data_IF_007588236380
#
_entry.id   IF_007588236380
#
_cell.length_a   1.000
_cell.length_b   1.000
_cell.length_c   1.000
_cell.angle_alpha   90.00
_cell.angle_beta   90.00
_cell.angle_gamma   90.00
#
_symmetry.space_group_name_H-M   'P 1'
#
loop_
_entity.id
_entity.type
_entity.pdbx_description
1 polymer ?
#
# COMPACT_ATOMS: atom_id res chain seq x y z
N UNK A 1 15.31 -14.69 -25.56
CA UNK A 1 15.87 -13.67 -25.04
C UNK A 1 17.00 -14.62 -23.50
N UNK A 2 17.40 -13.78 -23.27
CA UNK A 2 18.40 -14.50 -22.30
C UNK A 2 18.41 -15.06 -20.90
N UNK A 3 17.92 -16.14 -20.43
CA UNK A 3 17.55 -16.33 -18.86
C UNK A 3 17.92 -15.95 -17.99
N UNK A 4 19.34 -15.91 -18.49
CA UNK A 4 20.41 -15.37 -17.34
C UNK A 4 20.51 -13.47 -17.12
N UNK A 5 19.96 -12.67 -18.33
CA UNK A 5 19.88 -11.37 -18.41
C UNK A 5 18.41 -11.39 -17.59
N UNK A 6 17.38 -12.03 -17.72
CA UNK A 6 15.53 -11.65 -17.06
C UNK A 6 15.85 -11.94 -15.66
N UNK A 7 16.69 -12.81 -15.21
CA UNK A 7 16.78 -12.90 -13.48
C UNK A 7 17.95 -11.92 -12.79
N UNK A 8 18.72 -11.34 -14.04
CA UNK A 8 19.05 -10.02 -12.84
C UNK A 8 18.84 -8.80 -13.23
N UNK A 9 17.68 -8.45 -13.59
CA UNK A 9 17.24 -7.44 -14.08
C UNK A 9 15.71 -7.41 -12.91
N UNK A 10 15.03 -8.34 -12.63
CA UNK A 10 14.47 -8.84 -11.32
C UNK A 10 15.19 -8.64 -10.04
N UNK A 11 16.19 -9.12 -9.86
CA UNK A 11 16.66 -8.99 -8.53
C UNK A 11 17.26 -7.51 -8.53
N UNK A 12 17.30 -6.33 -9.31
CA UNK A 12 17.74 -5.67 -9.10
C UNK A 12 16.63 -4.30 -9.57
N UNK A 13 15.29 -4.94 -9.01
CA UNK A 13 14.16 -4.28 -9.25
C UNK A 13 13.80 -4.04 -7.84
N UNK A 14 13.56 -2.33 -8.01
CA UNK A 14 13.25 -2.16 -6.50
C UNK A 14 12.08 -2.85 -5.61
N UNK A 15 10.80 -3.11 -6.68
CA UNK A 15 10.05 -4.14 -6.10
C UNK A 15 10.13 -5.20 -5.29
N UNK A 16 11.15 -5.79 -5.67
CA UNK A 16 12.02 -6.95 -5.48
C UNK A 16 12.76 -6.86 -4.58
N UNK A 17 13.47 -6.22 -3.74
CA UNK A 17 14.72 -5.18 -2.90
C UNK A 17 14.08 -4.96 -1.55
N UNK A 18 12.72 -4.63 -1.64
CA UNK A 18 12.77 -4.38 -0.15
C UNK A 18 12.93 -5.78 1.02
N UNK A 19 14.08 -4.94 2.26
CA UNK A 19 13.68 -5.71 3.13
C UNK A 19 12.30 -5.63 3.95
N UNK A 20 11.81 -7.08 3.92
CA UNK A 20 10.34 -7.10 4.69
C UNK A 20 11.09 -7.64 6.03
N UNK A 21 10.96 -7.43 7.21
CA UNK A 21 11.12 -7.51 8.23
C UNK A 21 9.88 -7.81 9.18
N UNK A 22 9.41 -9.04 9.89
CA UNK A 22 8.31 -8.98 11.00
C UNK A 22 8.51 -9.61 12.39
N UNK A 23 9.44 -8.84 13.26
CA UNK A 23 10.02 -9.24 14.69
C UNK A 23 8.84 -9.64 15.17
N UNK A 24 7.49 -8.70 15.63
CA UNK A 24 6.24 -8.84 16.25
C UNK A 24 5.87 -10.01 15.59
N UNK A 25 5.63 -10.76 14.43
CA UNK A 25 5.53 -11.92 13.84
C UNK A 25 5.79 -12.86 14.73
N UNK A 26 7.12 -12.40 14.50
CA UNK A 26 8.02 -13.68 14.90
C UNK A 26 7.87 -14.22 16.21
N UNK A 27 7.95 -12.96 17.45
CA UNK A 27 7.26 -13.19 18.65
C UNK A 27 6.15 -13.67 18.72
N UNK A 28 5.19 -13.64 17.87
CA UNK A 28 4.01 -14.03 18.17
C UNK A 28 4.32 -15.30 17.88
N UNK A 29 4.48 -15.64 16.69
CA UNK A 29 4.56 -16.98 16.32
C UNK A 29 5.61 -18.23 17.50
N UNK A 30 6.41 -17.59 18.27
CA UNK A 30 7.02 -18.27 19.47
C UNK A 30 6.44 -18.88 20.43
N UNK A 31 5.91 -17.21 20.35
CA UNK A 31 4.80 -17.19 21.87
C UNK A 31 3.69 -18.06 21.73
N UNK A 32 3.10 -18.34 20.51
CA UNK A 32 1.92 -19.26 20.42
C UNK A 32 2.20 -20.80 19.88
N UNK A 33 3.73 -20.60 19.74
CA UNK A 33 4.12 -22.28 19.35
C UNK A 33 3.98 -22.91 20.98
N UNK A 34 4.51 -22.00 21.67
CA UNK A 34 4.91 -22.40 23.45
C UNK A 34 3.31 -22.48 23.48
N UNK A 35 2.31 -21.51 23.66
CA UNK A 35 1.60 -21.65 24.75
C UNK A 35 0.14 -22.05 24.44
N UNK A 36 0.27 -22.71 22.55
CA UNK A 36 -1.04 -22.97 22.52
C UNK A 36 -2.19 -21.84 22.34
N UNK A 37 -2.50 -20.59 23.21
CA UNK A 37 -3.57 -20.02 23.12
C UNK A 37 -4.24 -19.32 22.30
N UNK A 38 -5.78 -19.57 22.17
CA UNK A 38 -6.35 -18.95 21.19
C UNK A 38 -6.24 -17.10 21.56
N UNK A 39 -6.01 -16.75 22.39
CA UNK A 39 -5.80 -14.80 22.79
C UNK A 39 -4.96 -14.75 21.80
N UNK A 40 -3.70 -15.33 21.83
CA UNK A 40 -1.72 -15.21 21.02
C UNK A 40 -2.25 -15.66 20.14
N UNK A 41 -2.74 -16.87 19.56
CA UNK A 41 -3.61 -16.52 17.92
C UNK A 41 -4.04 -15.76 17.74
N UNK A 42 -4.84 -15.19 18.17
CA UNK A 42 -6.21 -13.67 17.50
C UNK A 42 -5.17 -12.63 17.39
N UNK A 43 -3.58 -12.22 18.53
CA UNK A 43 -2.94 -11.58 18.24
C UNK A 43 -2.12 -11.50 17.14
N UNK A 44 -1.73 -13.03 16.75
CA UNK A 44 -0.86 -13.06 15.77
C UNK A 44 -1.58 -13.06 14.37
N UNK A 45 -2.72 -13.19 14.23
CA UNK A 45 -3.43 -13.28 12.97
C UNK A 45 -3.94 -11.60 12.82
N UNK A 46 -3.97 -10.89 13.79
CA UNK A 46 -4.35 -9.51 13.74
C UNK A 46 -2.71 -8.74 13.37
N UNK A 47 -2.19 -8.75 13.76
CA UNK A 47 -0.79 -8.78 13.08
C UNK A 47 -0.56 -9.31 12.12
N UNK A 48 -0.57 -10.32 11.62
CA UNK A 48 -0.27 -11.02 10.19
C UNK A 48 -1.32 -10.21 8.97
N UNK A 49 -2.24 -10.13 9.37
CA UNK A 49 -3.52 -9.02 8.65
C UNK A 49 -3.28 -7.80 7.68
N UNK A 50 -2.39 -7.03 8.83
CA UNK A 50 -1.92 -5.47 8.36
C UNK A 50 -0.51 -5.80 8.15
N UNK A 51 -0.05 -7.28 7.81
CA UNK A 51 1.58 -7.77 7.75
C UNK A 51 1.96 -7.98 6.23
N UNK A 52 2.86 -8.10 5.83
CA UNK A 52 3.37 -8.06 4.34
C UNK A 52 4.58 -9.19 4.69
N UNK A 53 4.52 -10.24 3.91
CA UNK A 53 5.63 -11.21 3.42
C UNK A 53 6.18 -11.68 2.25
N UNK A 54 7.19 -12.23 2.27
CA UNK A 54 8.17 -13.27 1.50
C UNK A 54 7.62 -14.12 0.96
N UNK A 55 6.91 -14.10 -0.53
CA UNK A 55 6.50 -14.94 -1.03
C UNK A 55 7.51 -15.49 -2.07
N UNK A 56 8.05 -16.75 -2.37
CA UNK A 56 8.48 -17.26 -3.42
C UNK A 56 7.60 -17.49 -4.39
N UNK A 57 8.84 -17.12 -5.46
CA UNK A 57 7.81 -17.42 -7.00
C UNK A 57 8.74 -17.68 -7.99
N UNK A 58 8.34 -17.84 -9.08
CA UNK A 58 8.81 -18.44 -10.68
C UNK A 58 8.78 -17.53 -11.17
N UNK A 59 9.29 -17.47 -12.21
CA UNK A 59 9.06 -16.23 -13.41
C UNK A 59 8.41 -16.86 -14.64
N UNK A 60 7.46 -16.75 -15.06
CA UNK A 60 6.21 -16.92 -15.81
C UNK A 60 6.96 -16.48 -17.31
N UNK A 61 5.76 -16.73 -18.21
CA UNK A 61 5.91 -16.72 -19.49
C UNK A 61 5.86 -15.37 -20.29
N UNK A 62 5.37 -14.17 -19.02
CA UNK A 62 4.86 -12.75 -19.59
C UNK A 62 5.88 -11.88 -18.04
N UNK A 63 7.32 -12.41 -17.35
CA UNK A 63 8.02 -11.91 -16.19
C UNK A 63 6.67 -11.78 -15.25
N UNK A 64 5.53 -12.24 -15.52
CA UNK A 64 4.90 -12.55 -13.77
C UNK A 64 5.05 -13.22 -13.21
N UNK A 65 5.18 -13.04 -11.75
CA UNK A 65 5.75 -14.18 -10.69
C UNK A 65 4.55 -14.91 -10.78
N UNK A 66 4.98 -16.05 -10.53
CA UNK A 66 3.97 -17.58 -9.98
C UNK A 66 4.57 -18.12 -9.08
N UNK A 67 3.77 -18.00 -7.81
CA UNK A 67 3.84 -18.45 -6.26
C UNK A 67 4.26 -20.01 -5.94
N UNK A 68 5.64 -20.48 -5.59
CA UNK A 68 5.76 -21.72 -5.26
C UNK A 68 5.44 -22.12 -4.08
N UNK A 69 4.88 -23.54 -4.08
CA UNK A 69 4.30 -24.30 -2.89
C UNK A 69 5.23 -25.24 -2.28
N UNK A 70 5.55 -25.54 -1.31
CA UNK A 70 6.03 -26.21 -0.39
C UNK A 70 5.29 -27.55 -0.20
N UNK A 71 5.75 -28.95 -0.45
CA UNK A 71 4.79 -30.12 0.31
C UNK A 71 5.73 -30.38 1.52
N UNK A 72 4.91 -31.12 2.38
CA UNK A 72 5.42 -31.82 3.88
C UNK A 72 5.29 -33.30 3.00
N UNK A 73 6.06 -34.15 4.19
CA UNK A 73 6.28 -35.53 4.05
C UNK A 73 4.94 -36.55 3.20
N UNK A 74 3.70 -35.71 3.86
CA UNK A 74 2.09 -36.78 3.40
C UNK A 74 2.10 -35.96 2.12
N UNK A 75 2.47 -35.22 1.73
CA UNK A 75 1.98 -34.73 -0.22
C UNK A 75 1.11 -33.66 0.26
N UNK A 76 0.70 -33.18 1.10
CA UNK A 76 0.21 -31.61 1.44
C UNK A 76 0.98 -30.35 1.06
N UNK A 77 0.27 -29.50 0.14
CA UNK A 77 1.10 -28.70 0.03
C UNK A 77 0.62 -27.17 0.06
N UNK A 78 1.28 -26.13 0.73
CA UNK A 78 1.11 -25.11 1.55
C UNK A 78 1.96 -23.73 0.48
N UNK A 79 1.99 -22.70 0.88
CA UNK A 79 1.95 -21.44 0.32
C UNK A 79 2.97 -21.20 1.30
N UNK A 80 4.34 -21.15 1.06
CA UNK A 80 5.54 -20.41 2.25
C UNK A 80 5.61 -18.89 2.39
N UNK A 81 5.62 -18.55 3.33
CA UNK A 81 5.66 -17.35 4.13
C UNK A 81 6.84 -16.78 4.38
N UNK A 82 7.49 -15.78 4.58
CA UNK A 82 8.45 -15.72 5.31
C UNK A 82 8.52 -14.35 5.83
N UNK A 83 8.46 -14.48 7.43
CA UNK A 83 8.89 -13.14 7.89
C UNK A 83 9.52 -12.03 7.62
N UNK A 84 11.19 -12.64 7.11
CA UNK A 84 12.35 -11.67 6.68
C UNK A 84 13.31 -12.30 5.31
N UNK A 85 14.16 -11.99 5.02
CA UNK A 85 15.24 -12.34 3.91
C UNK A 85 16.16 -13.22 4.78
N UNK A 86 16.63 -13.28 6.02
CA UNK A 86 17.14 -14.32 6.83
C UNK A 86 16.17 -15.70 7.25
N UNK A 87 15.38 -15.41 6.64
CA UNK A 87 14.57 -17.07 7.08
C UNK A 87 14.22 -17.57 6.20
N UNK A 88 15.05 -17.25 4.73
CA UNK A 88 14.89 -17.85 3.51
C UNK A 88 15.56 -18.75 3.39
N UNK A 89 14.75 -19.98 2.81
CA UNK A 89 15.72 -21.35 2.72
C UNK A 89 17.06 -21.00 1.68
N UNK A 90 18.32 -21.12 2.47
CA UNK A 90 19.57 -20.97 1.70
C UNK A 90 19.71 -22.60 0.79
N UNK A 91 18.88 -23.54 1.03
CA UNK A 91 19.09 -24.52 0.09
C UNK A 91 18.51 -24.53 -0.88
N UNK A 92 17.41 -24.00 -0.41
CA UNK A 92 16.33 -24.00 -1.61
C UNK A 92 16.30 -22.48 -2.07
N UNK A 93 16.97 -22.53 -2.77
CA UNK A 93 16.82 -20.67 -3.47
C UNK A 93 15.75 -20.70 -4.30
N UNK A 94 15.04 -19.22 -4.61
CA UNK A 94 13.75 -19.09 -5.58
C UNK A 94 14.16 -18.41 -6.32
N UNK A 95 13.49 -18.88 -7.72
CA UNK A 95 14.18 -17.83 -8.33
C UNK A 95 13.75 -15.87 -8.32
N UNK A 96 12.35 -15.72 -7.65
CA UNK A 96 12.09 -14.75 -7.43
C UNK A 96 11.52 -14.68 -5.45
N UNK A 97 11.40 -13.52 -5.60
CA UNK A 97 10.53 -13.64 -3.86
C UNK A 97 9.83 -11.99 -4.41
N UNK A 98 8.62 -12.28 -3.81
CA UNK A 98 7.84 -11.37 -4.10
C UNK A 98 7.25 -10.65 -2.50
N UNK A 99 7.51 -9.45 -2.66
CA UNK A 99 6.88 -8.77 -1.45
C UNK A 99 5.28 -8.79 -1.28
N UNK A 100 3.97 -9.84 -0.77
CA UNK A 100 2.72 -9.90 -0.57
C UNK A 100 2.24 -9.15 0.66
N UNK A 101 1.09 -8.83 0.62
CA UNK A 101 0.46 -8.41 1.54
C UNK A 101 0.02 -9.71 2.29
N UNK A 102 -0.38 -10.33 3.91
CA UNK A 102 -0.52 -11.42 4.08
C UNK A 102 -2.67 -11.79 3.28
N UNK A 103 -3.42 -10.84 3.56
CA UNK A 103 -4.74 -11.05 3.01
C UNK A 103 -4.78 -11.24 1.56
N UNK A 104 -3.83 -10.88 0.41
CA UNK A 104 -3.22 -11.36 -0.96
C UNK A 104 -3.46 -12.95 -0.39
N UNK A 105 -2.18 -13.35 0.37
CA UNK A 105 -1.93 -14.73 0.51
C UNK A 105 -3.08 -15.64 0.75
N UNK A 106 -3.38 -15.01 1.79
CA UNK A 106 -4.47 -15.67 2.85
C UNK A 106 -5.49 -15.67 1.86
N UNK A 107 -6.52 -14.88 0.80
CA UNK A 107 -7.40 -15.16 -0.68
C UNK A 107 -6.67 -16.39 -1.22
N UNK A 108 -5.49 -16.25 -2.14
CA UNK A 108 -5.37 -17.18 -2.76
C UNK A 108 -5.65 -18.51 -2.13
N UNK A 109 -5.15 -18.46 -1.11
CA UNK A 109 -5.19 -19.97 -0.03
C UNK A 109 -6.36 -20.17 0.51
N UNK A 110 -7.28 -19.81 0.10
CA UNK A 110 -8.73 -19.69 0.89
C UNK A 110 -9.61 -20.15 -0.23
N UNK A 111 -9.09 -20.03 -1.57
CA UNK A 111 -10.08 -19.91 -2.98
C UNK A 111 -10.44 -21.87 -2.77
N UNK A 112 -11.49 -22.33 -2.86
CA UNK A 112 -11.94 -23.62 -3.11
C UNK A 112 -10.82 -24.32 -4.17
N UNK A 113 -11.19 -23.95 -5.66
CA UNK A 113 -10.39 -24.15 -6.45
C UNK A 113 -9.13 -25.01 -5.90
N UNK A 114 -8.09 -23.66 -5.31
CA UNK A 114 -6.94 -24.16 -4.56
C UNK A 114 -6.92 -25.04 -4.10
N UNK A 115 -5.78 -26.30 -4.80
CA UNK A 115 -5.49 -27.31 -4.17
C UNK A 115 -4.49 -27.44 -3.08
N UNK A 116 -4.20 -26.28 -2.01
CA UNK A 116 -2.86 -26.05 -1.32
C UNK A 116 -3.84 -25.81 -0.15
N UNK A 117 -3.23 -26.92 1.06
CA UNK A 117 -3.67 -27.02 2.20
C UNK A 117 -3.50 -26.24 3.43
N UNK A 118 -2.64 -25.10 3.07
CA UNK A 118 -2.87 -23.66 3.86
C UNK A 118 -1.50 -23.17 3.80
N UNK A 119 -1.00 -21.95 4.74
CA UNK A 119 0.01 -21.41 4.87
C UNK A 119 1.02 -22.02 5.64
N UNK A 120 2.50 -21.78 5.03
CA UNK A 120 3.47 -22.27 6.17
C UNK A 120 4.29 -21.11 6.52
N UNK A 121 4.31 -20.40 7.32
CA UNK A 121 5.38 -19.60 8.00
C UNK A 121 6.67 -19.86 8.46
N UNK A 122 7.69 -19.29 7.73
CA UNK A 122 9.24 -19.65 7.84
C UNK A 122 9.33 -21.31 8.09
N UNK A 123 9.13 -22.09 7.13
CA UNK A 123 8.57 -23.35 7.12
C UNK A 123 10.16 -24.11 7.50
N UNK A 124 11.17 -23.64 7.43
CA UNK A 124 12.40 -24.24 7.68
C UNK A 124 12.99 -23.77 9.20
N UNK A 125 12.61 -22.81 9.71
CA UNK A 125 12.47 -22.14 11.14
C UNK A 125 11.35 -22.19 12.20
N UNK A 126 10.67 -21.49 12.41
CA UNK A 126 9.36 -21.72 13.34
C UNK A 126 8.99 -22.60 12.77
N UNK A 127 8.29 -22.85 11.60
CA UNK A 127 7.37 -23.94 11.18
C UNK A 127 6.01 -23.70 11.58
N UNK A 128 5.30 -22.41 11.61
CA UNK A 128 3.96 -22.62 11.99
C UNK A 128 3.46 -22.34 10.31
N UNK A 129 2.27 -23.40 10.74
CA UNK A 129 0.80 -23.67 9.60
C UNK A 129 0.02 -22.95 10.30
N UNK A 130 -0.76 -22.28 9.51
CA UNK A 130 -2.06 -22.48 9.36
C UNK A 130 -2.83 -23.18 8.10
N UNK A 131 -3.77 -24.48 8.82
CA UNK A 131 -4.25 -25.33 7.87
C UNK A 131 -5.46 -24.56 7.29
N UNK A 132 -5.95 -24.78 5.90
CA UNK A 132 -7.15 -24.49 5.00
C UNK A 132 -8.15 -24.26 6.05
N UNK A 133 -8.74 -24.22 7.40
CA UNK A 133 -10.04 -24.08 7.88
C UNK A 133 -9.02 -22.87 8.74
N UNK A 134 -8.55 -22.73 9.04
CA UNK A 134 -8.22 -21.34 9.39
C UNK A 134 -8.03 -20.44 8.89
N UNK A 135 -7.50 -20.41 7.10
CA UNK A 135 -6.99 -19.33 6.04
C UNK A 135 -9.03 -19.39 6.01
N UNK A 136 -9.72 -19.66 5.89
CA UNK A 136 -11.04 -19.70 5.20
C UNK A 136 -11.87 -19.32 5.99
N UNK A 137 -11.35 -19.46 7.90
CA UNK A 137 -11.90 -18.20 8.31
C UNK A 137 -11.57 -16.98 8.64
N UNK A 138 -10.72 -16.61 8.26
CA UNK A 138 -9.82 -15.65 8.10
C UNK A 138 -10.41 -14.62 7.17
N UNK A 139 -10.32 -15.26 5.64
CA UNK A 139 -11.12 -14.79 4.89
C UNK A 139 -12.73 -14.45 4.82
N UNK A 140 -13.35 -15.19 5.30
CA UNK A 140 -14.91 -15.26 5.79
C UNK A 140 -15.03 -13.86 6.80
N UNK A 141 -14.00 -13.84 7.78
CA UNK A 141 -14.23 -12.41 8.94
C UNK A 141 -13.76 -11.08 7.81
N UNK A 142 -12.80 -11.25 6.97
CA UNK A 142 -12.59 -9.96 6.68
C UNK A 142 -13.37 -9.65 5.38
N UNK A 143 -13.89 -10.55 4.68
CA UNK A 143 -15.47 -10.63 3.64
C UNK A 143 -16.34 -9.84 4.92
N UNK A 144 -16.29 -10.26 5.71
CA UNK A 144 -17.72 -9.82 6.59
C UNK A 144 -17.11 -8.24 6.97
N UNK A 145 -16.41 -7.96 7.42
CA UNK A 145 -15.44 -6.77 7.75
C UNK A 145 -15.86 -6.00 6.38
N UNK A 146 -15.30 -6.05 5.45
CA UNK A 146 -15.64 -5.34 4.04
C UNK A 146 -17.05 -4.67 3.36
N UNK A 147 -17.71 -5.71 3.70
CA UNK A 147 -19.28 -6.08 3.74
C UNK A 147 -20.38 -4.67 4.74
N UNK A 148 -19.16 -4.74 5.88
CA UNK A 148 -19.55 -4.41 6.81
C UNK A 148 -19.36 -2.35 7.44
N UNK A 149 -18.25 -1.91 6.51
CA UNK A 149 -18.08 -0.44 6.39
C UNK A 149 -18.85 0.79 5.63
N UNK A 150 -19.38 1.32 6.04
CA UNK A 150 -20.13 2.77 5.89
C UNK A 150 -19.61 3.58 4.87
N UNK A 151 -18.35 3.21 4.75
CA UNK A 151 -17.45 4.68 3.64
C UNK A 151 -17.46 4.02 2.29
N UNK A 152 -18.33 2.91 1.61
CA UNK A 152 -18.94 3.20 0.15
C UNK A 152 -19.55 3.62 -0.11
N UNK A 153 -19.30 4.79 -0.81
CA UNK A 153 -19.94 5.34 -2.00
C UNK A 153 -19.94 4.94 -3.26
N UNK A 154 -20.38 3.87 -3.46
CA UNK A 154 -21.28 3.29 -4.46
C UNK A 154 -21.25 1.54 -4.13
N UNK A 155 -22.92 1.54 -3.81
CA UNK A 155 -23.55 0.73 -4.82
C UNK A 155 -23.89 0.62 -6.26
N UNK A 156 -23.28 0.92 -7.45
CA UNK A 156 -23.20 1.22 -8.48
C UNK A 156 -22.21 0.32 -9.37
N UNK A 157 -22.43 -0.53 -10.22
CA UNK A 157 -22.17 -1.53 -11.13
C UNK A 157 -20.92 -2.16 -11.17
N UNK A 158 -20.41 -3.73 -11.03
CA UNK A 158 -19.48 -4.07 -11.33
C UNK A 158 -18.82 -3.96 -12.22
N UNK A 159 -17.97 -2.74 -12.38
CA UNK A 159 -17.02 -3.08 -13.91
C UNK A 159 -16.14 -3.86 -13.89
N UNK A 160 -16.07 -4.77 -14.73
CA UNK A 160 -15.13 -5.88 -14.41
C UNK A 160 -14.03 -5.35 -15.19
N UNK A 161 -13.03 -4.75 -14.36
CA UNK A 161 -11.84 -4.46 -14.32
C UNK A 161 -10.98 -5.44 -14.50
N UNK A 162 -9.80 -4.96 -14.95
CA UNK A 162 -8.66 -5.74 -14.65
C UNK A 162 -7.57 -5.30 -12.90
N UNK A 163 -7.14 -6.57 -12.65
CA UNK A 163 -6.58 -6.50 -11.58
C UNK A 163 -5.59 -4.87 -11.83
N UNK A 164 -4.60 -4.86 -12.55
CA UNK A 164 -4.02 -3.51 -12.67
C UNK A 164 -4.72 -2.24 -13.06
N UNK A 165 -5.89 -2.49 -13.97
CA UNK A 165 -7.16 -1.21 -13.82
C UNK A 165 -7.58 -0.77 -12.47
N UNK A 166 -7.80 -1.69 -11.60
CA UNK A 166 -8.12 -1.80 -10.36
C UNK A 166 -7.60 -0.96 -9.23
N UNK A 167 -6.08 -1.38 -9.15
CA UNK A 167 -5.35 -0.86 -8.05
C UNK A 167 -4.98 1.05 -9.35
N UNK A 168 -4.69 1.13 -10.39
CA UNK A 168 -5.00 1.97 -10.68
C UNK A 168 -6.07 3.49 -10.71
N UNK A 169 -7.48 3.15 -10.89
CA UNK A 169 -8.61 3.46 -10.38
C UNK A 169 -8.61 3.69 -8.81
N UNK A 170 -8.64 2.48 -7.74
CA UNK A 170 -8.15 3.23 -6.37
C UNK A 170 -6.89 4.07 -6.04
N UNK A 171 -6.06 3.85 -6.42
CA UNK A 171 -5.02 4.71 -6.22
C UNK A 171 -5.37 6.16 -6.83
N UNK A 172 -5.92 6.58 -8.14
CA UNK A 172 -6.78 7.89 -8.58
C UNK A 172 -7.93 8.19 -7.75
N UNK A 173 -8.57 7.67 -7.14
CA UNK A 173 -9.42 7.56 -6.33
C UNK A 173 -8.94 8.39 -4.62
N UNK A 174 -8.07 7.68 -4.34
CA UNK A 174 -6.93 8.29 -3.46
C UNK A 174 -6.46 9.21 -3.22
N UNK A 175 -5.49 10.05 -4.11
CA UNK A 175 -5.05 11.17 -4.63
C UNK A 175 -5.90 11.86 -4.87
N UNK A 176 -6.78 12.11 -5.03
CA UNK A 176 -7.81 13.04 -5.52
C UNK A 176 -9.06 13.12 -4.98
N UNK A 177 -9.49 12.08 -4.17
CA UNK A 177 -10.71 12.50 -3.87
C UNK A 177 -10.48 12.34 -2.22
N UNK A 178 -10.19 10.70 -1.34
CA UNK A 178 -10.02 10.63 -0.17
C UNK A 178 -9.27 11.11 0.81
N UNK A 179 -7.67 11.74 0.06
CA UNK A 179 -6.93 12.09 0.75
C UNK A 179 -7.38 13.60 0.93
N UNK A 180 -7.55 14.55 0.00
CA UNK A 180 -7.83 15.66 -0.09
C UNK A 180 -9.03 15.51 1.16
N UNK A 181 -10.39 14.91 1.24
CA UNK A 181 -11.32 14.71 1.64
C UNK A 181 -10.39 14.29 3.67
N UNK A 182 -9.86 14.04 3.51
CA UNK A 182 -9.60 13.64 5.24
C UNK A 182 -9.02 15.07 5.93
N UNK A 183 -8.70 15.89 4.81
CA UNK A 183 -7.55 17.30 5.06
C UNK A 183 -8.66 17.98 5.40
N UNK A 184 -9.77 18.40 4.26
CA UNK A 184 -10.60 19.46 4.57
C UNK A 184 -11.30 18.94 5.45
N UNK A 185 -11.43 17.99 5.71
CA UNK A 185 -12.71 17.46 6.97
C UNK A 185 -12.20 17.25 8.70
N UNK A 186 -10.66 16.75 8.40
CA UNK A 186 -9.95 16.93 9.59
C UNK A 186 -9.16 17.97 9.52
N UNK A 187 -8.98 19.12 9.28
CA UNK A 187 -8.47 20.55 9.00
C UNK A 187 -6.90 20.45 9.91
N UNK A 188 -7.10 21.21 10.99
CA UNK A 188 -5.45 20.83 11.66
C UNK A 188 -5.16 19.72 12.37
N UNK A 189 -6.79 19.15 12.62
CA UNK A 189 -5.77 17.88 13.42
C UNK A 189 -5.54 17.15 13.15
N UNK A 190 -5.80 16.75 11.79
CA UNK A 190 -5.86 15.95 10.53
C UNK A 190 -3.91 15.99 10.24
N UNK A 191 -3.71 17.68 9.91
CA UNK A 191 -2.67 18.04 9.64
C UNK A 191 -1.54 17.77 10.51
N UNK A 192 -2.05 18.03 11.90
CA UNK A 192 -0.85 17.88 12.83
C UNK A 192 -0.80 16.54 13.28
N UNK A 193 -1.41 15.71 12.83
CA UNK A 193 -1.15 13.56 12.57
C UNK A 193 -1.02 13.54 11.72
N UNK A 194 -1.21 14.22 10.80
CA UNK A 194 0.23 13.45 9.83
C UNK A 194 1.43 13.83 9.79
N UNK A 195 2.25 15.40 10.45
CA UNK A 195 3.19 16.05 10.54
C UNK A 195 3.68 14.65 11.21
N UNK A 196 2.91 14.20 12.53
CA UNK A 196 3.39 13.33 13.60
C UNK A 196 3.95 11.99 13.21
N UNK A 197 2.93 11.17 12.20
CA UNK A 197 2.82 10.14 12.03
C UNK A 197 3.12 9.93 10.58
N UNK A 198 3.71 10.64 9.87
CA UNK A 198 4.01 10.83 8.19
C UNK A 198 3.85 10.00 7.66
N UNK A 199 4.86 9.00 7.12
CA UNK A 199 4.61 7.71 6.16
C UNK A 199 3.35 6.49 6.62
N UNK A 200 3.55 6.71 7.90
CA UNK A 200 3.00 5.37 8.21
C UNK A 200 0.83 6.01 7.94
N UNK A 201 0.59 6.87 8.34
CA UNK A 201 -0.26 7.73 8.41
C UNK A 201 -0.78 7.78 6.60
N UNK A 202 0.11 7.95 6.28
CA UNK A 202 -0.17 8.05 4.49
C UNK A 202 -0.68 6.31 4.09
N UNK A 203 -0.09 5.49 4.54
CA UNK A 203 0.13 4.24 3.92
C UNK A 203 -1.31 3.39 5.29
N UNK A 204 -1.70 3.96 6.06
CA UNK A 204 -2.70 3.18 7.24
C UNK A 204 -4.22 4.01 5.94
N UNK A 205 -4.18 5.30 5.71
CA UNK A 205 -5.16 5.88 4.78
C UNK A 205 -5.45 5.20 3.44
N UNK A 206 -4.28 4.70 2.68
CA UNK A 206 -3.89 4.21 1.35
C UNK A 206 -4.92 3.24 1.65
N UNK A 207 -4.54 2.19 2.47
CA UNK A 207 -5.27 0.51 3.01
C UNK A 207 -6.55 0.95 2.85
N UNK A 208 -6.90 1.84 3.76
CA UNK A 208 -8.05 2.32 4.09
C UNK A 208 -9.07 2.62 3.06
N UNK A 209 -8.59 3.27 2.24
CA UNK A 209 -9.30 3.58 0.69
C UNK A 209 -9.74 2.49 -0.12
N UNK A 210 -8.61 1.37 -0.13
CA UNK A 210 -8.99 0.56 -0.75
C UNK A 210 -10.38 -0.54 -0.36
N UNK A 211 -11.34 -0.88 -1.44
CA UNK A 211 -12.27 -1.63 -0.68
C UNK A 211 -11.97 -3.16 -0.84
N UNK A 212 -11.22 -3.64 -2.05
CA UNK A 212 -10.09 -4.55 -1.71
C UNK A 212 -8.86 -4.83 -1.50
N UNK A 213 -8.94 -4.33 -0.07
CA UNK A 213 -7.61 -4.56 0.99
C UNK A 213 -6.20 -5.27 0.87
N UNK A 214 -7.04 -6.73 -0.08
CA UNK A 214 -5.57 -8.01 -0.36
C UNK A 214 -5.04 -7.31 -1.65
N UNK A 215 -5.73 -5.98 -2.46
CA UNK A 215 -5.13 -5.12 -3.49
C UNK A 215 -4.33 -4.55 -3.14
N UNK A 216 -4.18 -4.05 -1.95
CA UNK A 216 -2.97 -3.48 -1.43
C UNK A 216 -1.63 -3.47 -2.08
N UNK A 217 -1.22 -2.76 -2.75
CA UNK A 217 -0.08 -3.07 -3.19
C UNK A 217 1.36 -2.45 -2.23
N UNK A 218 1.12 -1.30 -1.88
CA UNK A 218 2.19 -0.59 -1.02
C UNK A 218 2.59 -0.37 0.19
N UNK A 219 3.24 0.20 0.80
CA UNK A 219 4.13 0.15 1.95
C UNK A 219 4.58 1.34 2.27
N UNK A 220 4.79 1.79 3.62
CA UNK A 220 5.24 2.54 4.23
C UNK A 220 6.31 3.13 3.29
N UNK A 221 7.37 2.68 3.03
CA UNK A 221 8.55 2.97 2.34
C UNK A 221 8.27 3.41 0.45
N UNK A 222 7.05 3.04 0.76
CA UNK A 222 6.70 3.83 -0.72
C UNK A 222 6.47 4.92 -0.89
N UNK A 223 6.16 5.40 0.11
CA UNK A 223 5.84 7.05 0.77
C UNK A 223 6.95 8.02 1.13
N UNK A 224 6.68 9.13 0.83
CA UNK A 224 7.91 9.83 1.36
C UNK A 224 6.98 11.61 1.93
N UNK A 225 7.07 11.71 3.38
CA UNK A 225 5.97 12.58 3.78
C UNK A 225 7.38 13.57 4.65
N UNK A 226 7.07 15.01 4.17
CA UNK A 226 8.45 16.20 4.87
C UNK A 226 6.94 16.80 5.27
N UNK A 227 6.64 17.47 6.42
CA UNK A 227 6.13 18.91 6.45
C UNK A 227 6.91 19.48 7.15
N UNK A 228 6.38 21.04 6.54
CA UNK A 228 7.54 22.12 7.01
C UNK A 228 6.37 23.53 7.47
N UNK A 229 7.05 24.00 8.35
CA UNK A 229 6.47 24.83 9.06
C UNK A 229 7.19 26.62 7.91
N UNK A 230 6.24 27.40 7.21
CA UNK A 230 6.56 27.89 6.13
C UNK A 230 6.44 29.65 7.18
N UNK A 231 5.74 29.90 7.77
CA UNK A 231 5.42 30.89 8.97
C UNK A 231 5.00 30.38 10.50
N UNK A 232 4.65 31.10 10.90
CA UNK A 232 3.87 30.62 12.16
C UNK A 232 2.35 30.07 12.29
N UNK A 233 1.90 30.42 10.92
CA UNK A 233 0.46 30.14 11.00
C UNK A 233 0.40 29.34 9.37
N UNK A 234 1.27 29.13 8.50
CA UNK A 234 1.40 28.25 7.72
C UNK A 234 1.97 27.12 7.56
N UNK A 235 1.62 26.20 7.12
CA UNK A 235 2.04 24.73 7.38
C UNK A 235 2.17 23.88 6.01
N UNK A 236 2.89 23.74 5.41
CA UNK A 236 2.89 22.57 4.03
C UNK A 236 3.65 20.83 4.17
N UNK A 237 2.21 19.89 4.47
CA UNK A 237 3.15 19.00 3.99
C UNK A 237 3.14 18.55 2.83
N UNK A 238 4.55 18.12 1.96
CA UNK A 238 4.40 17.47 0.81
C UNK A 238 4.38 15.96 1.18
N UNK A 239 3.95 15.29 0.07
CA UNK A 239 3.45 13.94 -0.01
C UNK A 239 4.24 13.12 -1.46
N UNK A 240 5.06 12.53 -1.33
CA UNK A 240 5.49 11.35 -2.47
C UNK A 240 4.58 10.43 -2.57
N UNK A 241 4.12 10.47 -3.19
CA UNK A 241 3.26 8.88 -3.81
C UNK A 241 4.68 7.83 -4.41
N UNK A 242 3.68 6.15 -4.21
CA UNK A 242 4.63 5.54 -4.94
C UNK A 242 5.07 5.53 -6.43
N UNK A 243 5.98 5.33 -6.96
CA UNK A 243 6.48 5.29 -8.61
C UNK A 243 6.18 4.16 -9.26
N UNK A 244 5.63 3.10 -8.27
CA UNK A 244 5.34 1.80 -8.76
C UNK A 244 3.58 1.91 -9.47
N UNK A 245 3.61 0.91 -10.63
CA UNK A 245 2.02 1.38 -10.93
C UNK A 245 1.36 3.07 -11.55
N UNK A 246 2.64 3.45 -12.06
CA UNK A 246 1.80 4.72 -12.59
C UNK A 246 1.05 5.01 -13.73
N UNK A 247 0.24 5.90 -13.71
CA UNK A 247 -0.87 5.78 -15.05
C UNK A 247 -0.61 7.17 -15.20
N UNK A 248 -1.19 8.21 -16.71
CA UNK A 248 -1.51 9.06 -16.49
C UNK A 248 -2.96 9.53 -16.02
N UNK A 249 -3.05 10.78 -15.10
CA UNK A 249 -3.58 11.04 -13.95
C UNK A 249 -3.60 10.46 -12.53
N UNK A 250 -2.13 9.74 -12.67
CA UNK A 250 -2.08 9.63 -11.17
C UNK A 250 -1.17 10.62 -10.52
N UNK A 251 -1.18 10.97 -9.41
CA UNK A 251 -0.41 11.79 -8.61
C UNK A 251 1.06 11.28 -8.28
N UNK A 252 1.85 12.51 -8.78
CA UNK A 252 3.26 11.91 -8.43
C UNK A 252 3.76 11.88 -6.97
N UNK A 253 3.02 13.08 -7.14
CA UNK A 253 3.26 14.22 -5.24
C UNK A 253 2.15 15.13 -5.26
N UNK A 254 1.82 14.97 -4.01
CA UNK A 254 1.06 16.19 -2.73
C UNK A 254 1.18 17.03 -1.91
N UNK A 255 0.86 18.48 -2.65
CA UNK A 255 1.08 19.29 -1.35
C UNK A 255 0.26 19.64 -0.42
N UNK A 256 0.05 19.72 0.94
CA UNK A 256 -1.29 19.65 1.84
C UNK A 256 -0.94 21.06 2.28
N UNK A 257 -1.49 21.97 2.34
CA UNK A 257 -0.93 23.39 2.69
C UNK A 257 -2.51 23.58 3.44
N UNK A 258 -1.96 24.30 4.54
CA UNK A 258 -3.09 24.88 5.95
C UNK A 258 -2.01 26.04 6.91
N UNK A 259 -3.40 27.10 6.85
CA UNK A 259 -2.98 28.46 7.63
C UNK A 259 -4.08 28.62 8.47
N UNK A 260 -3.54 28.10 9.53
CA UNK A 260 -3.96 28.07 10.84
C UNK A 260 -4.67 29.96 11.19
N UNK A 261 -4.38 30.71 11.12
CA UNK A 261 -5.10 32.16 11.07
C UNK A 261 -6.62 31.93 10.45
N UNK A 262 -6.12 31.50 8.95
CA UNK A 262 -7.12 31.39 7.87
C UNK A 262 -8.29 30.22 8.29
N UNK A 263 -8.05 29.44 9.43
CA UNK A 263 -8.42 27.77 9.34
C UNK A 263 -8.73 27.01 8.25
N UNK A 264 -7.94 27.06 6.92
CA UNK A 264 -8.12 27.10 5.44
C UNK A 264 -7.23 25.96 5.22
N UNK A 265 -7.56 24.68 4.55
CA UNK A 265 -6.68 24.43 4.04
C UNK A 265 -6.79 24.19 2.23
N UNK A 266 -5.47 24.10 1.92
CA UNK A 266 -5.63 24.01 0.02
C UNK A 266 -4.97 22.79 -0.38
N UNK A 267 -5.22 22.03 -1.23
CA UNK A 267 -4.52 20.21 -1.95
C UNK A 267 -4.06 20.81 -3.08
N UNK A 268 -2.61 20.19 -3.16
CA UNK A 268 -2.10 20.25 -4.76
C UNK A 268 -1.99 19.11 -5.29
N UNK A 269 -1.60 18.40 -6.50
CA UNK A 269 -1.06 17.52 -7.03
C UNK A 269 -0.28 17.53 -8.24
N UNK A 270 0.78 17.15 -8.40
CA UNK A 270 1.47 16.79 -9.60
C UNK A 270 0.93 15.71 -10.42
N UNK A 271 0.47 15.79 -11.40
CA UNK A 271 -0.33 14.67 -12.39
C UNK A 271 0.51 14.19 -13.27
N UNK A 272 1.07 12.77 -13.35
CA UNK A 272 1.90 12.17 -14.39
C UNK A 272 0.93 12.63 -15.61
N UNK A 273 1.39 12.97 -17.39
CA UNK A 273 0.66 12.83 -18.31
C UNK A 273 1.17 11.83 -19.06
N UNK A 274 0.21 11.10 -20.32
CA UNK A 274 0.17 10.47 -20.94
C UNK A 274 1.89 10.30 -21.96
N UNK A 275 2.20 11.76 -22.25
CA UNK A 275 3.11 12.05 -23.08
C UNK A 275 4.30 12.21 -22.07
N UNK A 276 4.18 11.54 -20.87
CA UNK A 276 5.51 11.68 -19.63
C UNK A 276 5.77 13.17 -19.14
N UNK A 277 4.65 14.03 -19.68
CA UNK A 277 4.55 15.32 -18.81
C UNK A 277 4.21 15.90 -17.94
N UNK A 278 4.01 16.57 -16.89
CA UNK A 278 3.28 16.58 -15.44
C UNK A 278 2.49 18.01 -15.44
N UNK A 279 1.29 17.90 -14.77
CA UNK A 279 0.71 19.14 -14.71
C UNK A 279 0.55 19.73 -13.02
N UNK A 280 0.86 21.19 -13.00
CA UNK A 280 -0.27 20.93 -11.84
C UNK A 280 -1.60 21.46 -11.73
N UNK A 281 -1.94 20.54 -10.32
CA UNK A 281 -3.64 21.22 -10.15
C UNK A 281 -3.54 20.98 -9.02
N UNK A 282 -4.46 21.87 -8.27
CA UNK A 282 -5.49 22.16 -7.22
C UNK A 282 -6.82 21.09 -6.84
N UNK A 283 -7.19 20.65 -5.66
CA UNK A 283 -8.52 20.18 -5.93
C UNK A 283 -8.83 20.81 -4.20
N UNK A 284 -10.39 21.46 -4.95
CA UNK A 284 -11.05 22.12 -4.18
C UNK A 284 -11.40 21.60 -2.99
N UNK A 285 -12.01 22.15 -2.10
CA UNK A 285 -12.86 21.56 -0.92
C UNK A 285 -14.52 21.16 -1.40
N UNK A 286 -14.40 21.81 -2.11
CA UNK A 286 -16.22 21.01 -3.32
C UNK A 286 -15.44 20.54 -4.67
N UNK A 287 -14.34 19.24 -4.82
CA UNK A 287 -14.05 18.80 -5.48
C UNK A 287 -13.34 19.09 -7.19
N UNK A 288 -13.86 20.17 -7.38
CA UNK A 288 -13.21 21.13 -8.02
C UNK A 288 -11.62 20.65 -8.20
N UNK A 289 -11.43 20.48 -9.86
CA UNK A 289 -9.90 20.19 -10.18
C UNK A 289 -9.71 21.06 -10.85
N UNK A 290 -8.64 22.19 -10.66
CA UNK A 290 -7.89 23.65 -11.12
C UNK A 290 -7.02 23.01 -11.87
N UNK A 291 -6.92 23.06 -13.24
CA UNK A 291 -5.17 22.78 -13.79
C UNK A 291 -4.46 24.33 -13.91
N UNK A 292 -3.24 24.87 -13.41
CA UNK A 292 -2.28 25.64 -13.10
C UNK A 292 -1.42 25.30 -14.43
N UNK A 293 -1.28 24.04 -15.55
CA UNK A 293 -0.53 23.76 -16.56
C UNK A 293 0.54 22.98 -16.09
N UNK A 294 1.85 23.46 -16.82
CA UNK A 294 2.72 22.38 -16.83
C UNK A 294 3.73 22.34 -15.48
N UNK A 295 3.59 21.06 -14.68
CA UNK A 295 4.45 21.37 -13.14
C UNK A 295 5.53 22.07 -13.34
N UNK A 296 5.92 22.83 -12.18
CA UNK A 296 7.52 23.07 -12.51
C UNK A 296 8.74 22.05 -12.18
N UNK A 297 9.54 22.26 -12.52
CA UNK A 297 10.78 21.63 -12.51
C UNK A 297 10.79 20.77 -10.92
N UNK A 298 11.50 19.48 -10.68
CA UNK A 298 11.44 19.59 -9.45
C UNK A 298 12.40 20.56 -8.83
N UNK A 299 11.84 20.67 -6.84
CA UNK A 299 12.59 21.63 -6.81
C UNK A 299 12.07 23.15 -6.33
N UNK A 300 11.82 23.65 -7.56
CA UNK A 300 10.71 24.61 -7.66
C UNK A 300 9.05 24.42 -7.11
N UNK A 301 8.92 23.56 -7.45
CA UNK A 301 7.20 23.68 -7.02
C UNK A 301 6.69 23.99 -5.82
N UNK A 302 7.14 23.50 -4.40
CA UNK A 302 6.93 24.36 -3.72
C UNK A 302 6.81 25.79 -3.68
N UNK A 303 7.91 26.37 -3.77
CA UNK A 303 7.69 27.77 -4.36
C UNK A 303 6.24 28.19 -5.50
N UNK A 304 6.23 27.48 -6.39
CA UNK A 304 5.15 27.60 -6.97
C UNK A 304 3.40 27.32 -6.13
N UNK A 305 3.51 26.41 -5.54
CA UNK A 305 2.46 26.34 -4.38
C UNK A 305 2.64 27.76 -3.60
N UNK A 306 3.24 27.71 -3.15
CA UNK A 306 3.47 29.59 -2.09
C UNK A 306 3.12 30.57 -2.47
N UNK A 307 3.72 30.59 -4.05
CA UNK A 307 2.96 31.83 -4.65
C UNK A 307 1.55 31.73 -4.85
N UNK A 308 0.96 30.76 -5.53
CA UNK A 308 -0.29 30.33 -5.67
C UNK A 308 -1.29 30.73 -4.27
N UNK A 309 -0.79 30.47 -3.24
CA UNK A 309 -1.47 30.56 -1.93
C UNK A 309 -1.20 32.06 -1.21
N UNK A 310 -0.09 32.92 -1.51
CA UNK A 310 -0.53 34.23 -1.58
C UNK A 310 -1.49 35.42 -2.86
N UNK A 311 -1.32 34.87 -4.10
CA UNK A 311 -1.94 35.40 -4.83
C UNK A 311 -3.11 35.39 -4.75
N UNK A 312 -4.18 34.11 -4.08
CA UNK A 312 -5.74 34.16 -3.73
C UNK A 312 -5.94 34.41 -2.36
N UNK A 313 -4.92 35.14 -1.61
CA UNK A 313 -5.02 35.67 -0.53
C UNK A 313 -5.42 37.41 -0.74
N UNK A 314 -4.73 37.65 -2.18
CA UNK A 314 -4.66 39.19 -2.09
C UNK A 314 -5.46 40.03 -2.88
N UNK A 315 -6.56 38.16 -3.66
CA UNK A 315 -7.73 38.42 -4.29
C UNK A 315 -8.80 38.55 -3.71
N UNK A 316 -8.84 38.25 -2.51
CA UNK A 316 -9.65 38.12 -1.15
C UNK A 316 -9.75 39.32 -0.61
N UNK A 317 -9.01 40.04 -0.54
CA UNK A 317 -8.78 41.06 0.32
C UNK A 317 -9.33 42.36 -0.27
#
# INVERSE_FOLDING_TARGET
MDKNKIKNKLKNDPAFTLEVQNPEVEALMTQYSSDKKAETLNKLIEKCTKSRFLVPANVGENNKPIPLFIKNGEGEAFMPLYTSKAQLSKDHPSPCIVNMPFLAVNNMVANKESKINGIAFNPFTHNLIFKKPLVEKIEAVEKARREGHPTSPTKGKTVQMTAEQYVIFERMQYEHIFLPAKMFEGGKEFMDRLADEKEKLIDELYEEAYQQKRMYPYMEEDFSVMSMQISDTLNVTRVDFPTRDMAPNCAIRAYLVWDDAASQGRYFVIDAKGDKTTELVEITEDHKRLGYGAAPVEGAELQTVLDLVKNSAEEQN
#
